data_IF_206573370137
#
_entry.id   IF_206573370137
#
_cell.length_a   1.000
_cell.length_b   1.000
_cell.length_c   1.000
_cell.angle_alpha   90.00
_cell.angle_beta   90.00
_cell.angle_gamma   90.00
#
_symmetry.space_group_name_H-M   'P 1'
#
loop_
_entity.id
_entity.type
_entity.pdbx_description
1 polymer ?
#
# COMPACT_ATOMS: atom_id res chain seq x y z
N UNK A 1 -47.12 7.49 -9.35
CA UNK A 1 -47.50 6.61 -9.35
C UNK A 1 -46.89 5.27 -10.14
N UNK A 2 -46.42 4.74 -10.04
CA UNK A 2 -46.10 3.62 -8.77
C UNK A 2 -44.52 3.79 -8.52
N UNK A 3 -44.06 3.66 -6.89
CA UNK A 3 -42.88 3.29 -6.37
C UNK A 3 -42.87 1.49 -5.80
N UNK A 4 -42.25 0.88 -6.07
CA UNK A 4 -41.97 -0.41 -5.85
C UNK A 4 -40.96 -0.87 -5.90
N UNK A 5 -40.36 -0.51 -4.63
CA UNK A 5 -39.24 -1.08 -4.01
C UNK A 5 -39.04 -3.20 -3.92
N UNK A 6 -38.07 -2.95 -4.59
CA UNK A 6 -37.74 -4.59 -4.32
C UNK A 6 -35.76 -4.49 -3.79
N UNK A 7 -36.00 -4.66 -2.83
CA UNK A 7 -34.64 -5.18 -1.75
C UNK A 7 -34.35 -6.63 -2.82
N UNK A 8 -33.26 -6.14 -3.02
CA UNK A 8 -32.34 -7.34 -3.88
C UNK A 8 -31.18 -7.97 -2.71
N UNK A 9 -31.21 -8.48 -1.49
CA UNK A 9 -30.62 -9.07 -0.31
C UNK A 9 -29.30 -9.08 -1.63
N UNK A 10 -28.00 -9.06 -1.05
CA UNK A 10 -26.88 -9.14 -1.72
C UNK A 10 -26.91 -10.56 -0.74
N UNK A 11 -26.64 -11.90 -1.53
CA UNK A 11 -25.68 -12.51 -0.91
C UNK A 11 -24.41 -12.41 -0.39
N UNK A 12 -23.98 -12.57 0.97
CA UNK A 12 -22.72 -12.34 1.20
C UNK A 12 -21.85 -13.46 0.59
N UNK A 13 -20.96 -12.73 0.09
CA UNK A 13 -19.57 -13.84 -1.15
C UNK A 13 -18.97 -14.00 0.45
N UNK A 14 -19.40 -15.93 0.12
CA UNK A 14 -18.48 -16.65 1.25
C UNK A 14 -17.17 -16.72 0.22
N UNK A 15 -16.47 -16.39 1.04
CA UNK A 15 -14.93 -16.62 1.55
C UNK A 15 -14.93 -18.40 1.27
N UNK A 16 -15.35 -18.65 -0.36
CA UNK A 16 -14.90 -19.95 -0.42
C UNK A 16 -13.62 -20.05 -0.13
N UNK A 17 -12.84 -20.68 0.68
CA UNK A 17 -11.54 -20.99 1.32
C UNK A 17 -10.92 -22.50 0.77
N UNK A 18 -10.25 -22.21 -0.46
CA UNK A 18 -9.14 -22.86 -1.09
C UNK A 18 -8.21 -23.29 0.26
N UNK A 19 -8.07 -24.71 0.30
CA UNK A 19 -7.06 -25.12 1.87
C UNK A 19 -5.55 -24.59 1.36
N UNK A 20 -5.11 -23.38 0.41
CA UNK A 20 -3.78 -22.66 0.20
C UNK A 20 -3.80 -20.83 0.91
N UNK A 21 -5.42 -20.96 1.17
CA UNK A 21 -5.50 -19.54 1.77
C UNK A 21 -4.87 -18.87 3.31
N UNK A 22 -5.16 -19.62 4.07
CA UNK A 22 -4.36 -19.02 5.03
C UNK A 22 -2.99 -18.80 5.61
N UNK A 23 -2.14 -20.18 4.68
CA UNK A 23 -0.48 -19.76 4.78
C UNK A 23 -0.47 -18.21 3.65
N UNK A 24 -1.15 -18.07 2.87
CA UNK A 24 -1.05 -17.02 2.20
C UNK A 24 -1.70 -16.04 2.64
N UNK A 25 -2.75 -15.73 3.76
CA UNK A 25 -2.83 -14.35 3.94
C UNK A 25 -1.68 -13.92 5.27
N UNK A 26 -1.17 -15.28 6.08
CA UNK A 26 -0.18 -15.11 7.13
C UNK A 26 0.98 -15.13 6.29
N UNK A 27 1.60 -15.06 5.26
CA UNK A 27 2.66 -14.77 4.22
C UNK A 27 2.45 -13.27 4.26
N UNK A 28 1.23 -12.55 3.63
CA UNK A 28 0.76 -11.69 3.14
C UNK A 28 0.61 -10.43 4.47
N UNK A 29 0.19 -10.95 5.17
CA UNK A 29 0.51 -10.20 6.66
C UNK A 29 1.97 -9.68 7.55
N UNK A 30 2.48 -10.92 7.62
CA UNK A 30 3.93 -10.85 7.65
C UNK A 30 4.50 -10.19 6.29
N UNK A 31 4.63 -9.77 4.81
CA UNK A 31 5.40 -9.58 4.53
C UNK A 31 4.57 -7.52 4.47
N UNK A 32 3.30 -7.74 4.50
CA UNK A 32 2.77 -6.20 4.95
C UNK A 32 3.62 -5.40 6.11
N UNK A 33 3.56 -6.06 7.59
CA UNK A 33 3.71 -5.92 8.60
C UNK A 33 5.72 -5.40 8.03
N UNK A 34 6.19 -5.99 7.75
CA UNK A 34 7.49 -6.01 6.95
C UNK A 34 7.57 -4.87 6.59
N UNK A 35 7.05 -4.83 5.56
CA UNK A 35 7.10 -3.29 4.48
C UNK A 35 7.02 -2.27 5.17
N UNK A 36 5.79 -1.96 6.18
CA UNK A 36 5.36 -1.22 7.10
C UNK A 36 6.34 -0.64 7.73
N UNK A 37 6.96 -1.29 8.57
CA UNK A 37 8.29 -1.21 9.10
C UNK A 37 9.60 -0.16 8.54
N UNK A 38 9.72 -0.83 7.11
CA UNK A 38 10.83 -0.13 6.32
C UNK A 38 10.67 1.37 5.97
N UNK A 39 8.85 1.46 5.92
CA UNK A 39 8.39 3.02 5.56
C UNK A 39 8.08 3.44 6.50
N UNK A 40 8.27 3.24 7.89
CA UNK A 40 8.80 3.61 8.84
C UNK A 40 9.99 4.65 8.98
N UNK A 41 11.19 3.61 8.91
CA UNK A 41 12.64 4.22 8.74
C UNK A 41 12.66 5.25 7.28
N UNK A 42 11.98 5.37 6.73
CA UNK A 42 12.23 6.55 5.73
C UNK A 42 12.29 8.02 6.70
N UNK A 43 12.97 8.94 6.23
CA UNK A 43 13.07 10.26 6.21
C UNK A 43 11.97 10.88 6.28
N UNK A 44 11.60 11.98 7.20
CA UNK A 44 10.03 12.10 7.72
C UNK A 44 9.36 12.87 6.19
N UNK A 45 9.92 13.64 5.46
CA UNK A 45 9.87 14.24 4.09
C UNK A 45 9.01 12.78 3.32
N UNK A 46 10.37 11.93 2.94
CA UNK A 46 9.97 10.67 2.48
C UNK A 46 9.06 9.89 2.76
N UNK A 47 8.95 9.50 4.31
CA UNK A 47 7.65 8.69 4.34
C UNK A 47 6.52 9.54 4.01
N UNK A 48 6.55 10.72 4.50
CA UNK A 48 4.83 11.58 4.47
C UNK A 48 4.66 11.73 2.40
N UNK A 49 5.43 11.89 1.74
CA UNK A 49 5.53 11.17 0.33
C UNK A 49 4.86 10.05 -0.16
N UNK A 50 5.46 9.46 0.31
CA UNK A 50 4.75 7.53 0.09
C UNK A 50 3.73 7.58 1.05
N UNK A 51 3.33 7.75 2.00
CA UNK A 51 1.56 7.35 2.56
C UNK A 51 0.55 8.16 2.11
N UNK A 52 1.29 9.57 1.17
CA UNK A 52 0.04 10.18 0.33
C UNK A 52 -0.13 9.71 -1.06
N UNK A 53 1.09 9.21 -1.33
CA UNK A 53 1.25 8.12 -2.83
C UNK A 53 0.08 6.75 -2.42
N UNK A 54 0.49 5.90 -1.38
CA UNK A 54 -0.25 4.51 -1.21
C UNK A 54 -1.87 5.27 -0.69
N UNK A 55 -2.24 6.50 -0.68
CA UNK A 55 -3.95 6.76 -0.55
C UNK A 55 -4.51 7.33 -2.09
N UNK A 56 -3.31 7.49 -3.11
CA UNK A 56 -4.09 7.72 -4.29
C UNK A 56 -3.42 8.94 -4.48
N UNK A 57 -3.32 9.85 -3.84
CA UNK A 57 -2.85 11.26 -4.01
C UNK A 57 -1.88 11.68 -4.98
N UNK A 58 -2.32 12.26 -6.47
CA UNK A 58 -1.09 12.28 -7.34
C UNK A 58 0.28 13.40 -7.19
N UNK A 59 0.92 13.42 -7.86
CA UNK A 59 1.90 14.13 -7.34
C UNK A 59 1.91 15.40 -7.27
N UNK A 60 0.66 16.46 -8.13
CA UNK A 60 0.38 17.69 -8.02
C UNK A 60 -0.40 17.90 -6.28
N UNK A 61 -0.96 17.41 -5.96
CA UNK A 61 -1.86 17.11 -4.63
C UNK A 61 -0.49 17.00 -3.35
N UNK A 62 0.45 16.25 -3.69
CA UNK A 62 1.33 15.65 -2.95
C UNK A 62 2.30 17.35 -2.66
N UNK A 63 2.60 18.01 -3.89
CA UNK A 63 3.37 18.50 -3.97
C UNK A 63 2.79 19.80 -3.27
N UNK A 64 2.08 19.91 -3.25
CA UNK A 64 1.11 20.88 -2.27
C UNK A 64 0.69 20.86 -0.90
N UNK A 65 0.93 19.97 -0.65
CA UNK A 65 1.01 19.76 0.94
C UNK A 65 2.47 19.36 1.86
N UNK A 66 3.63 18.97 0.65
CA UNK A 66 4.68 18.92 1.23
C UNK A 66 5.80 19.86 0.97
N UNK A 67 5.52 21.09 0.00
CA UNK A 67 6.13 21.86 -0.46
C UNK A 67 7.27 21.86 -0.75
N UNK A 68 7.52 20.47 -2.08
CA UNK A 68 8.07 20.50 -3.02
C UNK A 68 7.90 20.39 -3.91
N UNK A 69 8.27 20.45 -5.45
CA UNK A 69 7.45 20.51 -6.86
C UNK A 69 7.35 18.98 -7.28
N UNK A 70 5.97 19.24 -7.53
CA UNK A 70 6.02 17.76 -8.44
C UNK A 70 6.72 16.85 -9.39
N UNK A 71 7.40 17.50 -10.15
CA UNK A 71 8.60 16.80 -10.48
C UNK A 71 9.48 16.15 -9.51
N UNK A 72 10.04 16.98 -8.44
CA UNK A 72 10.82 16.00 -7.30
C UNK A 72 9.84 15.02 -6.59
N UNK A 73 8.31 15.53 -6.58
CA UNK A 73 7.73 14.13 -6.03
C UNK A 73 7.99 12.75 -6.57
N UNK A 74 7.63 12.99 -8.12
CA UNK A 74 7.83 12.00 -9.11
C UNK A 74 8.95 11.21 -8.98
N UNK A 75 9.95 11.63 -8.78
CA UNK A 75 11.97 11.93 -8.89
C UNK A 75 11.76 10.56 -7.12
N UNK A 76 11.55 11.11 -6.22
CA UNK A 76 11.39 10.59 -4.89
C UNK A 76 10.63 9.07 -4.87
N UNK A 77 9.36 9.79 -5.49
CA UNK A 77 8.47 8.51 -6.11
C UNK A 77 9.16 7.16 -5.96
N UNK A 78 9.97 7.33 -7.07
CA UNK A 78 10.61 5.90 -7.92
C UNK A 78 11.73 5.87 -7.44
N UNK A 79 12.44 6.64 -6.57
CA UNK A 79 13.90 6.23 -5.78
C UNK A 79 12.99 5.54 -4.29
N UNK A 80 12.35 5.80 -4.08
CA UNK A 80 11.78 5.36 -2.54
C UNK A 80 10.95 3.92 -2.49
N UNK A 81 10.80 3.48 -3.82
CA UNK A 81 10.04 2.36 -4.66
C UNK A 81 11.25 1.38 -4.65
N UNK A 82 12.17 1.64 -4.87
CA UNK A 82 13.85 1.02 -5.31
C UNK A 82 14.43 0.96 -3.88
N UNK A 83 14.45 1.76 -2.52
CA UNK A 83 14.82 1.59 -2.09
C UNK A 83 14.35 0.61 -1.34
N UNK A 84 12.38 0.89 -1.15
CA UNK A 84 12.02 -0.42 -0.41
C UNK A 84 11.94 -1.89 -0.42
N UNK A 85 11.98 -1.73 -2.05
CA UNK A 85 12.06 -2.89 -3.09
C UNK A 85 13.38 -3.84 -2.47
N UNK A 86 14.90 -2.67 -2.25
CA UNK A 86 15.89 -3.37 -2.35
C UNK A 86 16.17 -3.97 -0.65
N UNK A 87 15.82 -3.23 -0.11
CA UNK A 87 15.68 -3.66 1.62
C UNK A 87 14.41 -4.96 2.08
N UNK A 88 13.63 -4.74 0.99
CA UNK A 88 12.73 -5.97 1.66
C UNK A 88 13.26 -6.92 0.82
N UNK A 89 14.12 -6.79 -0.13
CA UNK A 89 14.43 -8.53 -0.64
C UNK A 89 16.19 -9.05 0.46
N UNK A 90 16.60 -8.16 0.54
CA UNK A 90 17.49 -8.23 1.19
C UNK A 90 17.37 -8.85 2.67
N UNK A 91 16.50 -8.32 3.28
CA UNK A 91 16.17 -9.35 4.81
C UNK A 91 15.30 -10.27 4.68
N UNK A 92 14.80 -11.12 3.29
CA UNK A 92 14.20 -11.98 2.95
C UNK A 92 15.24 -13.28 2.41
N UNK A 93 16.89 -12.62 2.26
CA UNK A 93 17.52 -13.69 1.79
C UNK A 93 18.51 -13.96 3.12
N UNK A 94 18.54 -13.55 4.44
CA UNK A 94 19.21 -13.70 5.55
C UNK A 94 18.72 -15.00 6.85
N UNK A 95 17.52 -15.16 6.69
CA UNK A 95 16.55 -16.20 7.40
C UNK A 95 16.30 -17.40 6.90
N UNK A 96 17.12 -18.16 5.74
CA UNK A 96 17.20 -19.11 5.08
C UNK A 96 18.70 -20.30 5.13
#
# INVERSE_FOLDING_TARGET
>A
MFVKTKSASLPSEECSGAPGGAANIADRQIALARLMVLIRELKPLDRQVVLLYLEGVDAAGIAEVTGISSGNVATKIHRLKNILTRRFQAGGNHDQ
#
